data_IF_452971069720
#
_entry.id   IF_452971069720
#
_cell.length_a   1.000
_cell.length_b   1.000
_cell.length_c   1.000
_cell.angle_alpha   90.00
_cell.angle_beta   90.00
_cell.angle_gamma   90.00
#
_symmetry.space_group_name_H-M   'P 1'
#
loop_
_entity.id
_entity.type
_entity.pdbx_description
1 polymer ?
#
# COMPACT_ATOMS: atom_id res chain seq x y z
N UNK A 1 27.68 27.80 -5.39
CA UNK A 1 26.47 27.82 -6.00
C UNK A 1 26.33 26.14 -5.02
N UNK A 2 25.21 26.67 -4.02
CA UNK A 2 24.67 25.90 -3.27
C UNK A 2 23.81 25.52 -3.97
N UNK A 3 23.32 24.45 -4.45
CA UNK A 3 22.28 23.50 -4.77
C UNK A 3 21.67 23.32 -3.78
N UNK A 4 20.59 23.55 -3.78
CA UNK A 4 19.60 23.55 -2.97
C UNK A 4 19.40 22.15 -2.19
N UNK A 5 19.88 21.78 -1.44
CA UNK A 5 19.78 20.07 -1.29
C UNK A 5 18.35 19.84 -0.76
N UNK A 6 17.82 19.29 -1.32
CA UNK A 6 16.23 18.65 -1.54
C UNK A 6 15.86 18.16 -0.22
N UNK A 7 15.58 18.61 0.98
CA UNK A 7 15.11 17.83 1.82
C UNK A 7 13.99 17.12 1.80
N UNK A 8 13.96 15.76 2.11
CA UNK A 8 12.45 14.99 1.86
C UNK A 8 11.31 15.93 2.71
N UNK A 9 10.27 15.95 1.52
CA UNK A 9 8.92 16.31 3.00
C UNK A 9 8.78 15.24 3.19
N UNK A 10 8.10 15.23 4.75
CA UNK A 10 7.43 13.40 4.85
C UNK A 10 6.17 13.96 4.60
N UNK A 11 5.79 13.92 3.07
CA UNK A 11 4.20 14.00 2.42
C UNK A 11 3.85 12.37 3.44
N UNK A 12 3.57 12.46 4.08
CA UNK A 12 2.05 11.76 5.16
C UNK A 12 0.85 11.73 4.21
N UNK A 13 0.77 11.28 3.33
CA UNK A 13 -0.89 10.51 2.80
C UNK A 13 -1.29 10.84 4.50
N UNK A 14 -2.77 11.16 4.28
CA UNK A 14 -3.57 11.37 4.98
C UNK A 14 -4.86 10.27 4.87
N UNK A 15 -4.12 9.27 5.17
CA UNK A 15 -5.27 8.28 5.98
C UNK A 15 -4.73 6.85 6.12
N UNK A 16 -4.43 6.55 7.34
CA UNK A 16 -3.78 5.60 7.62
C UNK A 16 -3.94 4.36 7.89
N UNK A 17 -4.63 4.05 6.28
CA UNK A 17 -4.88 2.70 5.95
C UNK A 17 -3.34 1.66 6.06
N UNK A 18 -3.96 1.03 7.38
CA UNK A 18 -3.52 -0.52 7.83
C UNK A 18 -4.32 -1.20 8.00
N UNK A 19 -3.75 -2.80 7.82
CA UNK A 19 -4.51 -3.90 8.29
C UNK A 19 -5.40 -3.94 9.30
N UNK A 20 -4.98 -3.20 10.56
CA UNK A 20 -5.45 -2.89 11.67
C UNK A 20 -6.50 -2.59 11.63
N UNK A 21 -6.84 -1.04 10.87
CA UNK A 21 -8.18 -0.56 10.76
C UNK A 21 -9.06 -0.83 9.37
N UNK A 22 -8.24 -2.08 8.80
CA UNK A 22 -9.23 -2.59 7.79
C UNK A 22 -10.37 -3.63 8.13
N UNK A 23 -11.51 -2.92 7.72
CA UNK A 23 -12.80 -4.13 8.34
C UNK A 23 -12.90 -5.44 7.15
N UNK A 24 -12.45 -6.31 7.82
CA UNK A 24 -11.90 -7.52 7.08
C UNK A 24 -13.29 -8.28 6.47
N UNK A 25 -14.45 -8.29 7.30
CA UNK A 25 -15.75 -9.13 6.64
C UNK A 25 -15.43 -10.43 6.20
N UNK A 26 -15.59 -10.64 4.95
CA UNK A 26 -15.36 -12.00 4.36
C UNK A 26 -14.13 -12.14 3.19
N UNK A 27 -13.29 -10.80 3.80
CA UNK A 27 -11.68 -10.55 3.02
C UNK A 27 -10.51 -11.30 3.65
N UNK A 28 -11.15 -12.34 4.48
CA UNK A 28 -10.30 -12.62 5.59
C UNK A 28 -8.84 -13.18 4.97
N UNK A 29 -9.02 -14.21 3.33
CA UNK A 29 -7.85 -14.98 2.95
C UNK A 29 -7.01 -14.07 2.07
N UNK A 30 -7.64 -12.59 1.84
CA UNK A 30 -7.26 -11.47 1.04
C UNK A 30 -6.51 -11.16 1.94
N UNK A 31 -6.85 -10.50 2.90
CA UNK A 31 -5.48 -9.84 4.11
C UNK A 31 -4.54 -10.72 4.39
N UNK A 32 -4.95 -12.34 4.76
CA UNK A 32 -3.70 -12.86 5.03
C UNK A 32 -2.72 -13.85 3.74
N UNK A 33 -3.23 -13.36 2.44
CA UNK A 33 -2.35 -13.55 1.41
C UNK A 33 -1.68 -12.15 1.13
N UNK A 34 -1.98 -10.83 1.24
CA UNK A 34 -1.42 -9.80 1.51
C UNK A 34 -0.54 -9.29 2.55
N UNK A 35 -0.37 -10.53 3.85
CA UNK A 35 0.42 -9.88 4.73
C UNK A 35 1.62 -10.96 4.31
N UNK A 36 0.83 -12.30 3.80
CA UNK A 36 2.51 -13.37 3.54
C UNK A 36 3.29 -12.94 2.29
N UNK A 37 2.89 -11.77 1.72
CA UNK A 37 3.85 -11.89 0.50
C UNK A 37 4.92 -11.53 0.16
N UNK A 38 5.50 -10.78 1.50
CA UNK A 38 6.97 -10.49 2.10
C UNK A 38 7.79 -11.48 2.58
N UNK A 39 7.08 -13.09 2.82
CA UNK A 39 7.94 -13.60 2.98
C UNK A 39 8.80 -14.47 2.64
N UNK A 40 8.08 -14.77 0.96
CA UNK A 40 8.28 -15.49 0.57
C UNK A 40 9.81 -15.90 -0.52
N UNK A 41 10.23 -14.88 -0.64
CA UNK A 41 11.60 -14.54 -1.56
C UNK A 41 11.38 -14.82 -3.24
N UNK A 42 10.27 -15.31 -3.58
CA UNK A 42 9.42 -15.12 -4.70
C UNK A 42 8.72 -14.42 -5.20
N UNK A 43 8.67 -13.43 -6.08
CA UNK A 43 8.41 -12.29 -7.34
C UNK A 43 6.99 -12.65 -7.16
N UNK A 44 5.91 -12.56 -6.47
CA UNK A 44 4.81 -13.08 -6.75
C UNK A 44 3.47 -11.65 -6.86
N UNK A 45 2.86 -11.69 -8.26
CA UNK A 45 1.88 -11.07 -9.09
C UNK A 45 0.56 -11.15 -7.95
N UNK A 46 0.10 -10.00 -8.03
CA UNK A 46 -1.61 -10.32 -7.43
C UNK A 46 -2.38 -8.99 -7.74
N UNK A 47 -3.51 -9.94 -8.54
CA UNK A 47 -4.65 -8.86 -9.18
C UNK A 47 -5.93 -9.09 -8.13
N UNK A 48 -5.80 -7.50 -7.71
CA UNK A 48 -7.05 -7.47 -6.64
C UNK A 48 -8.10 -6.69 -7.31
N UNK A 49 -9.56 -7.27 -7.15
CA UNK A 49 -10.78 -6.77 -7.60
C UNK A 49 -11.74 -6.83 -7.10
N UNK A 50 -12.78 -6.00 -7.22
CA UNK A 50 -14.11 -5.53 -6.36
C UNK A 50 -14.71 -4.54 -6.56
N UNK A 51 -16.25 -4.21 -6.16
CA UNK A 51 -16.79 -3.33 -6.23
C UNK A 51 -16.10 -2.34 -5.85
N UNK A 52 -16.99 -1.07 -6.48
CA UNK A 52 -16.73 0.51 -6.10
C UNK A 52 -16.42 0.63 -4.19
N UNK A 53 -15.81 1.12 -3.50
CA UNK A 53 -15.65 1.12 -1.77
C UNK A 53 -15.26 -0.11 -0.78
N UNK A 54 -15.18 -1.07 -2.28
CA UNK A 54 -14.37 -2.74 -1.37
C UNK A 54 -13.10 -2.42 -0.64
N UNK A 55 -12.32 -1.12 -0.77
CA UNK A 55 -11.15 -0.85 0.14
C UNK A 55 -9.95 -1.58 -0.61
N UNK A 56 -9.84 -1.92 -1.99
CA UNK A 56 -9.27 -1.99 -2.37
C UNK A 56 -7.45 -1.16 -2.59
N UNK A 57 -7.77 0.16 -2.98
CA UNK A 57 -6.81 1.04 -2.38
C UNK A 57 -6.16 1.17 -0.74
N UNK A 58 -7.14 0.93 -0.14
CA UNK A 58 -6.81 1.03 1.67
C UNK A 58 -5.70 -0.27 1.35
N UNK A 59 -6.16 -1.50 0.81
CA UNK A 59 -5.27 -3.03 1.63
C UNK A 59 -4.02 -2.71 1.03
N UNK A 60 -3.94 -2.33 -0.47
CA UNK A 60 -2.65 -2.10 -1.09
C UNK A 60 -1.84 -0.72 -0.66
N UNK A 61 -2.32 0.36 0.22
CA UNK A 61 -1.89 1.04 0.74
C UNK A 61 -1.44 0.03 2.25
N UNK A 62 -1.78 0.10 2.78
CA UNK A 62 -1.53 -1.26 3.99
C UNK A 62 -0.66 -1.95 3.41
N UNK A 63 -0.40 -3.30 2.58
CA UNK A 63 0.63 -3.35 1.77
C UNK A 63 1.96 -2.47 2.52
N UNK A 64 1.93 -1.60 1.41
CA UNK A 64 3.05 -0.67 1.78
C UNK A 64 3.33 0.01 3.04
N UNK A 65 2.65 0.30 3.86
CA UNK A 65 2.61 0.69 5.22
C UNK A 65 3.56 -0.15 5.77
N UNK A 66 3.22 -1.46 6.07
CA UNK A 66 3.46 -2.91 6.66
C UNK A 66 5.32 -2.64 6.04
N UNK A 67 5.52 -2.62 5.22
CA UNK A 67 6.96 -3.17 4.50
C UNK A 67 7.83 -1.60 4.07
N UNK A 68 7.30 -0.27 4.96
CA UNK A 68 8.13 1.03 5.21
C UNK A 68 9.79 0.72 5.30
N UNK A 69 9.61 0.05 6.52
CA UNK A 69 11.75 -0.66 7.21
C UNK A 69 11.70 -1.75 6.58
N UNK A 70 10.96 -2.67 5.49
CA UNK A 70 11.63 -3.64 4.81
C UNK A 70 12.57 -3.24 3.91
N UNK A 71 13.73 -4.31 3.42
CA UNK A 71 14.49 -4.57 2.64
C UNK A 71 13.54 -3.72 1.45
N UNK A 72 13.57 -2.50 0.31
CA UNK A 72 13.45 -2.28 -0.19
C UNK A 72 12.13 -1.41 -0.29
N UNK A 73 12.01 0.00 -0.96
CA UNK A 73 11.18 0.77 -0.45
C UNK A 73 9.73 0.25 -1.31
N UNK A 74 8.43 0.11 -0.58
CA UNK A 74 7.66 0.05 -1.24
C UNK A 74 7.07 1.04 -1.91
N UNK A 75 6.89 1.29 -3.28
CA UNK A 75 5.95 1.90 -3.48
C UNK A 75 4.28 1.92 -4.06
N UNK A 76 3.59 2.66 -4.34
CA UNK A 76 1.70 2.41 -4.65
C UNK A 76 1.88 3.97 -5.50
N UNK A 77 1.20 3.55 -6.78
CA UNK A 77 1.16 4.14 -7.73
C UNK A 77 -0.55 4.10 -7.94
N UNK A 78 -1.05 5.22 -8.07
CA UNK A 78 -2.80 5.32 -8.36
C UNK A 78 -2.43 5.41 -10.33
N UNK A 79 -3.15 4.46 -10.87
CA UNK A 79 -3.55 4.63 -12.29
C UNK A 79 -4.85 5.66 -12.60
N UNK A 80 -5.72 5.65 -11.47
CA UNK A 80 -6.53 6.25 -11.67
C UNK A 80 -6.60 8.15 -11.98
N UNK A 81 -7.63 8.34 -12.80
CA UNK A 81 -7.27 9.74 -13.11
C UNK A 81 -8.01 10.90 -12.01
N UNK A 82 -7.44 10.41 -10.83
CA UNK A 82 -8.05 11.29 -9.60
C UNK A 82 -7.03 13.13 -9.92
N UNK A 83 -8.27 13.71 -10.37
CA UNK A 83 -7.69 15.19 -11.10
C UNK A 83 -8.71 15.91 -11.60
N UNK A 84 -9.71 15.46 -11.90
CA UNK A 84 -11.15 16.57 -11.65
C UNK A 84 -12.30 16.03 -11.29
#
# INVERSE_FOLDING_TARGET
>A
MSGADQIRLPLRLKDQASFENFLVGNNGQVVELLQGTAAGGNAQVIYLHGPKGAGKSHLLQACCRDRLESVGTPTYVSLALDGV
#
